data_IF_923835731406
#
_entry.id   IF_923835731406
#
_cell.length_a   1.000
_cell.length_b   1.000
_cell.length_c   1.000
_cell.angle_alpha   90.00
_cell.angle_beta   90.00
_cell.angle_gamma   90.00
#
_symmetry.space_group_name_H-M   'P 1'
#
loop_
_entity.id
_entity.type
_entity.pdbx_description
1 polymer ?
#
# COMPACT_ATOMS: atom_id res chain seq x y z
N UNK A 1 17.45 -17.55 -1.30
CA UNK A 1 16.46 -17.44 -1.00
C UNK A 1 15.50 -16.96 -1.44
N UNK A 2 14.31 -17.59 -1.62
CA UNK A 2 13.39 -17.37 -2.64
C UNK A 2 12.39 -16.32 -2.28
N UNK A 3 12.64 -15.07 -2.83
CA UNK A 3 12.20 -14.11 -2.07
C UNK A 3 10.85 -13.39 -2.53
N UNK A 4 10.52 -14.48 -3.89
CA UNK A 4 9.03 -13.84 -4.59
C UNK A 4 7.78 -14.07 -3.46
N UNK A 5 7.49 -15.54 -3.14
CA UNK A 5 6.83 -15.61 -1.85
C UNK A 5 6.46 -14.42 -0.85
N UNK A 6 7.71 -14.08 -0.16
CA UNK A 6 7.46 -12.95 0.68
C UNK A 6 7.22 -11.88 0.26
N UNK A 7 7.14 -11.37 -0.87
CA UNK A 7 7.14 -9.82 -2.17
C UNK A 7 5.57 -10.19 -1.97
N UNK A 8 4.88 -11.32 -1.85
CA UNK A 8 3.84 -10.99 -2.46
C UNK A 8 2.64 -11.22 -1.22
N UNK A 9 3.52 -11.68 -0.42
CA UNK A 9 2.77 -11.50 1.12
C UNK A 9 3.22 -10.33 1.71
N UNK A 10 3.65 -9.49 2.05
CA UNK A 10 4.35 -8.10 2.19
C UNK A 10 3.23 -7.61 1.36
N UNK A 11 3.12 -7.28 0.08
CA UNK A 11 2.38 -6.22 -0.95
C UNK A 11 0.72 -7.25 -0.66
N UNK A 12 0.36 -8.07 -0.59
CA UNK A 12 -1.06 -8.62 0.23
C UNK A 12 -1.46 -7.71 1.68
N UNK A 13 -0.32 -7.62 2.26
CA UNK A 13 -0.79 -6.95 3.67
C UNK A 13 -0.35 -5.50 3.43
N UNK A 14 0.60 -5.01 2.58
CA UNK A 14 0.23 -3.60 1.94
C UNK A 14 -0.99 -2.88 1.41
N UNK A 15 -2.00 -3.85 0.78
CA UNK A 15 -2.81 -3.40 -0.13
C UNK A 15 -3.94 -3.16 1.10
N UNK A 16 -3.66 -4.27 1.87
CA UNK A 16 -4.98 -4.23 3.19
C UNK A 16 -4.82 -3.06 3.73
N UNK A 17 -3.60 -3.20 4.59
CA UNK A 17 -3.53 -2.15 5.34
C UNK A 17 -3.62 -0.98 4.68
N UNK A 18 -3.69 -0.15 3.35
CA UNK A 18 -3.43 1.21 2.71
C UNK A 18 -5.21 1.22 2.65
N UNK A 19 -6.08 -0.27 2.22
CA UNK A 19 -7.72 0.25 2.13
C UNK A 19 -7.90 0.53 4.02
N UNK A 20 -7.73 -0.16 4.54
CA UNK A 20 -8.20 -0.07 6.08
C UNK A 20 -7.79 1.44 6.94
N UNK A 21 -6.31 2.00 6.01
CA UNK A 21 -6.01 3.33 6.52
C UNK A 21 -6.82 4.09 5.77
N UNK A 22 -7.00 4.17 4.36
CA UNK A 22 -8.37 4.70 3.51
C UNK A 22 -9.40 5.08 4.32
N UNK A 23 -9.77 4.13 4.26
CA UNK A 23 -11.36 3.68 5.09
C UNK A 23 -11.42 4.78 6.24
N UNK A 24 -10.47 4.31 7.29
CA UNK A 24 -10.17 5.41 8.77
C UNK A 24 -9.94 6.70 8.52
N UNK A 25 -9.34 7.22 7.05
CA UNK A 25 -9.35 8.61 7.24
C UNK A 25 -10.60 8.93 6.49
N UNK A 26 -11.16 8.32 5.75
CA UNK A 26 -12.47 8.84 5.18
C UNK A 26 -13.46 8.83 6.73
N UNK A 27 -13.48 7.81 6.89
CA UNK A 27 -14.98 7.67 8.40
C UNK A 27 -14.76 8.44 8.70
N UNK A 28 -12.87 8.78 9.74
CA UNK A 28 -12.96 9.34 10.81
C UNK A 28 -11.92 11.01 10.68
N UNK A 29 -12.12 11.98 9.74
CA UNK A 29 -11.37 12.61 9.39
C UNK A 29 -10.67 13.62 10.40
N UNK A 30 -9.42 13.48 10.20
CA UNK A 30 -8.95 14.49 11.42
C UNK A 30 -9.05 16.29 11.19
N UNK A 31 -9.49 17.26 12.06
CA UNK A 31 -9.85 18.66 12.16
C UNK A 31 -8.79 19.10 11.37
N UNK A 32 -6.96 18.73 11.68
CA UNK A 32 -6.10 19.12 10.93
C UNK A 32 -5.83 18.88 9.34
N UNK A 33 -6.04 19.80 8.65
CA UNK A 33 -6.18 19.77 6.82
C UNK A 33 -4.91 18.56 6.52
N UNK A 34 -3.70 19.52 6.62
CA UNK A 34 -2.45 19.10 6.50
C UNK A 34 -2.25 17.27 6.82
N UNK A 35 -2.61 16.81 8.32
CA UNK A 35 -2.90 15.75 8.50
C UNK A 35 -3.81 14.64 7.98
N UNK A 36 -5.11 15.49 7.60
CA UNK A 36 -5.49 14.70 6.47
C UNK A 36 -5.12 14.23 5.21
N UNK A 37 -4.68 15.14 4.63
CA UNK A 37 -3.79 15.00 3.36
C UNK A 37 -2.85 14.38 3.39
N UNK A 38 -2.04 14.28 4.46
CA UNK A 38 -0.79 13.11 4.54
C UNK A 38 -1.55 11.38 4.72
N UNK A 39 -2.61 11.57 5.81
CA UNK A 39 -3.15 9.95 5.83
C UNK A 39 -3.73 9.78 4.60
N UNK A 40 -4.48 10.40 3.78
CA UNK A 40 -4.70 10.28 2.36
C UNK A 40 -3.63 9.43 1.62
N UNK A 41 -2.57 10.98 1.34
CA UNK A 41 -1.35 10.20 0.15
C UNK A 41 -1.12 9.22 0.84
N UNK A 42 -0.29 9.11 1.82
CA UNK A 42 -0.11 8.07 2.66
C UNK A 42 -0.49 5.90 2.52
N UNK A 43 -2.09 6.62 2.47
CA UNK A 43 -2.87 5.13 2.36
C UNK A 43 -3.00 4.62 0.91
N UNK A 44 -2.99 5.76 0.01
CA UNK A 44 -2.71 6.19 -1.61
C UNK A 44 -1.90 5.43 -1.97
N UNK A 45 -0.66 5.85 -1.33
CA UNK A 45 0.54 5.18 -1.93
C UNK A 45 1.00 3.54 -1.41
N UNK A 46 0.10 3.09 0.05
CA UNK A 46 0.25 1.99 0.21
C UNK A 46 0.15 0.77 -0.78
N UNK A 47 -1.62 1.25 -1.05
CA UNK A 47 -1.92 0.73 -2.04
C UNK A 47 -1.75 0.24 -3.43
N UNK A 48 -1.01 1.56 -3.90
CA UNK A 48 -0.25 1.69 -5.36
C UNK A 48 1.05 0.70 -5.41
N UNK A 49 1.53 1.14 -4.05
CA UNK A 49 2.94 -0.01 -3.77
C UNK A 49 2.45 -1.15 -3.69
N UNK A 50 2.28 -1.89 -2.87
CA UNK A 50 1.25 -2.73 -2.72
C UNK A 50 0.73 -3.56 -4.13
N UNK A 51 0.49 -3.26 -5.10
CA UNK A 51 -0.04 -3.71 -5.99
C UNK A 51 1.15 -3.65 -7.10
N UNK A 52 1.96 -2.64 -7.32
CA UNK A 52 3.03 -2.49 -8.00
C UNK A 52 4.38 -3.23 -7.61
N UNK A 53 4.34 -3.54 -6.70
CA UNK A 53 5.45 -4.58 -6.45
C UNK A 53 5.41 -6.22 -6.64
N UNK A 54 4.68 -6.59 -7.19
CA UNK A 54 4.45 -8.03 -7.49
C UNK A 54 4.51 -7.98 -8.78
N UNK A 55 4.17 -6.95 -9.10
CA UNK A 55 4.17 -6.49 -11.19
C UNK A 55 5.42 -6.45 -11.48
N UNK A 56 6.40 -5.33 -10.56
CA UNK A 56 7.76 -5.35 -10.76
C UNK A 56 8.47 -6.91 -10.95
N UNK A 57 8.19 -6.96 -9.50
CA UNK A 57 8.99 -8.65 -9.38
C UNK A 57 8.83 -9.68 -10.43
N UNK A 58 7.59 -9.73 -10.77
CA UNK A 58 7.05 -10.54 -12.02
C UNK A 58 8.08 -10.34 -13.05
N UNK A 59 8.09 -9.23 -13.92
CA UNK A 59 8.11 -8.73 -15.00
C UNK A 59 9.99 -8.30 -14.70
N UNK A 60 10.60 -7.80 -13.52
CA UNK A 60 12.12 -7.91 -13.52
C UNK A 60 12.71 -9.40 -12.96
N UNK A 61 12.23 -10.38 -12.06
CA UNK A 61 13.08 -11.49 -11.82
C UNK A 61 12.64 -12.60 -12.59
N UNK A 62 12.29 -12.44 -13.88
CA UNK A 62 11.86 -13.40 -14.46
C UNK A 62 13.33 -13.67 -15.97
N UNK A 63 14.25 -12.41 -15.88
CA UNK A 63 15.48 -12.42 -16.73
C UNK A 63 16.54 -13.01 -16.00
#
# INVERSE_FOLDING_TARGET
MNTKPLVYTLSAVAVVLGFLFLISTISAPSLDPLVFIRDLVTSVLAIVLGILAPILIRRFATE
#
